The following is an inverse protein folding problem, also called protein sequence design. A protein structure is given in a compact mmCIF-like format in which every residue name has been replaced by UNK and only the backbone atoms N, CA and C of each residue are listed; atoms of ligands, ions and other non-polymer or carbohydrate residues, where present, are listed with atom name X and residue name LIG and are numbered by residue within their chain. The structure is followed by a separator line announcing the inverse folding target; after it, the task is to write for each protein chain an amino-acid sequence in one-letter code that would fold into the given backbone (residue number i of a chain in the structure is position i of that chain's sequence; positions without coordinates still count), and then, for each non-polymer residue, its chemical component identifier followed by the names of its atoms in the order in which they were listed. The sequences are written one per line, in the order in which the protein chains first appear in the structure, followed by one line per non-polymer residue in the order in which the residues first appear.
data_IF_107856414607
#
_entry.id   IF_107856414607
#
_cell.length_a   1.000
_cell.length_b   1.000
_cell.length_c   1.000
_cell.angle_alpha   90.00
_cell.angle_beta   90.00
_cell.angle_gamma   90.00
#
_symmetry.space_group_name_H-M   'P 1'
#
loop_
_entity.id
_entity.type
_entity.pdbx_description
1 polymer ?
#
# COMPACT_ATOMS: atom_id res chain seq x y z
N UNK A 1 -4.16 -61.08 48.85
CA UNK A 1 -3.16 -62.23 49.13
C UNK A 1 -4.13 -63.19 48.28
N UNK A 2 -3.66 -63.86 47.47
CA UNK A 2 -3.93 -65.66 46.79
C UNK A 2 -4.28 -65.11 45.06
N UNK A 3 -2.76 -65.15 44.83
CA UNK A 3 -2.33 -66.71 44.02
C UNK A 3 -3.67 -67.12 43.11
N UNK A 4 -3.01 -66.60 41.93
CA UNK A 4 -3.34 -67.91 40.55
C UNK A 4 -2.35 -67.63 39.45
N UNK A 5 -1.03 -68.74 39.72
CA UNK A 5 -0.15 -68.40 38.47
C UNK A 5 -0.01 -69.84 38.39
N UNK A 6 -1.01 -70.63 36.96
CA UNK A 6 -0.99 -71.20 36.37
C UNK A 6 0.39 -71.74 35.30
N UNK A 7 1.39 -72.39 35.47
CA UNK A 7 2.36 -72.47 34.05
C UNK A 7 1.45 -73.30 33.18
N UNK A 8 1.74 -73.19 31.74
CA UNK A 8 3.00 -73.73 31.09
C UNK A 8 2.97 -74.08 29.88
N UNK A 9 3.88 -74.35 29.22
CA UNK A 9 4.08 -75.33 28.29
C UNK A 9 4.04 -74.80 26.81
N UNK A 10 5.24 -74.78 25.92
CA UNK A 10 5.52 -74.75 25.19
C UNK A 10 5.23 -75.58 23.50
N UNK A 11 5.09 -75.50 22.14
CA UNK A 11 5.60 -75.91 21.03
C UNK A 11 5.08 -75.53 19.57
N UNK A 12 6.44 -75.27 19.18
CA UNK A 12 6.37 -75.01 17.29
C UNK A 12 5.42 -75.75 16.99
N UNK A 13 5.07 -74.78 15.71
CA UNK A 13 4.89 -75.85 14.34
C UNK A 13 3.89 -74.29 13.27
N UNK A 14 5.44 -74.32 12.30
CA UNK A 14 4.85 -73.98 11.08
C UNK A 14 3.82 -74.18 10.15
N UNK A 15 2.99 -73.25 10.02
CA UNK A 15 2.58 -73.61 8.59
C UNK A 15 2.14 -72.38 7.86
N UNK A 16 2.62 -72.21 6.79
CA UNK A 16 2.69 -71.27 5.82
C UNK A 16 1.51 -71.07 5.11
N UNK A 17 0.50 -70.17 5.35
CA UNK A 17 -0.52 -69.95 4.29
C UNK A 17 -0.02 -68.39 3.64
N UNK A 18 -0.06 -69.15 2.34
CA UNK A 18 0.45 -68.01 1.14
C UNK A 18 -0.93 -67.03 0.99
N UNK A 19 -0.94 -65.95 1.01
CA UNK A 19 -1.93 -64.97 -0.01
C UNK A 19 -1.03 -64.02 -0.47
N UNK A 20 -0.59 -64.62 -1.50
CA UNK A 20 0.17 -63.56 -2.60
C UNK A 20 -1.06 -62.47 -3.34
N UNK A 21 -0.50 -61.20 -2.59
CA UNK A 21 -1.53 -60.60 -3.78
C UNK A 21 -0.41 -59.33 -4.17
N UNK A 22 0.51 -59.38 -4.54
CA UNK A 22 1.69 -58.08 -4.99
C UNK A 22 1.11 -57.08 -6.15
N UNK A 23 -0.19 -56.51 -5.73
CA UNK A 23 -0.74 -55.43 -6.91
C UNK A 23 0.70 -53.99 -6.65
N UNK A 24 1.91 -54.31 -7.52
CA UNK A 24 2.74 -53.41 -7.70
C UNK A 24 1.61 -52.38 -8.55
N UNK A 25 2.07 -51.39 -8.35
CA UNK A 25 1.31 -50.62 -9.11
C UNK A 25 2.06 -50.10 -10.64
N UNK A 26 1.42 -50.34 -11.57
CA UNK A 26 1.65 -50.84 -12.73
C UNK A 26 2.22 -48.90 -13.14
N UNK A 27 3.39 -48.79 -13.85
CA UNK A 27 4.14 -47.85 -14.08
C UNK A 27 3.61 -47.97 -15.47
N UNK A 28 3.09 -46.57 -15.76
CA UNK A 28 2.78 -46.12 -17.20
C UNK A 28 3.97 -46.83 -18.64
N UNK A 29 4.01 -47.78 -19.45
CA UNK A 29 4.56 -48.22 -20.48
C UNK A 29 5.26 -46.77 -21.17
N UNK A 30 6.71 -46.99 -21.15
CA UNK A 30 7.37 -46.08 -21.58
C UNK A 30 6.93 -46.80 -23.18
N UNK A 31 6.32 -45.83 -24.19
CA UNK A 31 6.28 -45.51 -25.36
C UNK A 31 8.06 -45.32 -26.22
N UNK A 32 8.29 -46.09 -26.95
CA UNK A 32 9.83 -46.25 -27.34
C UNK A 32 9.69 -45.44 -28.88
N UNK A 33 9.90 -43.95 -28.57
CA UNK A 33 10.00 -43.44 -30.05
C UNK A 33 8.46 -42.30 -30.75
N UNK A 34 9.00 -41.08 -29.70
CA UNK A 34 8.26 -39.84 -30.41
C UNK A 34 9.35 -38.89 -30.24
N UNK A 35 10.07 -38.79 -31.36
CA UNK A 35 11.07 -37.73 -31.20
C UNK A 35 10.12 -36.49 -31.29
N UNK A 36 10.87 -35.77 -30.16
CA UNK A 36 9.94 -34.12 -30.03
C UNK A 36 8.92 -34.05 -29.33
N UNK A 37 8.63 -34.31 -28.30
CA UNK A 37 7.86 -33.56 -27.12
C UNK A 37 8.00 -32.43 -27.44
N UNK A 38 7.90 -31.40 -27.78
CA UNK A 38 7.39 -29.90 -27.59
C UNK A 38 7.74 -29.16 -26.42
N UNK A 39 9.32 -28.35 -26.51
CA UNK A 39 9.18 -28.09 -25.03
C UNK A 39 8.13 -27.07 -24.46
N UNK A 40 7.80 -27.62 -23.19
CA UNK A 40 6.66 -26.46 -22.53
C UNK A 40 6.73 -25.35 -22.96
N UNK A 41 5.80 -24.64 -23.59
CA UNK A 41 6.42 -22.95 -24.17
C UNK A 41 6.71 -22.71 -22.60
N UNK A 42 7.55 -21.48 -22.62
CA UNK A 42 8.60 -20.91 -21.69
C UNK A 42 7.03 -19.98 -21.05
N UNK A 43 6.71 -20.47 -19.49
CA UNK A 43 5.95 -19.55 -18.90
C UNK A 43 4.76 -20.31 -18.50
N UNK A 44 4.46 -21.69 -19.02
CA UNK A 44 3.59 -22.41 -18.91
C UNK A 44 3.86 -23.24 -17.62
N UNK A 45 2.02 -22.76 -16.40
CA UNK A 45 2.48 -22.90 -15.69
C UNK A 45 2.47 -24.74 -15.32
N UNK A 46 4.00 -24.77 -14.43
CA UNK A 46 4.05 -26.78 -13.38
C UNK A 46 3.57 -26.72 -12.63
N UNK A 47 2.83 -26.03 -11.33
CA UNK A 47 2.33 -26.02 -10.31
C UNK A 47 1.06 -25.87 -10.35
N UNK A 48 0.16 -26.88 -9.69
CA UNK A 48 -1.08 -26.47 -9.36
C UNK A 48 -1.81 -26.60 -8.39
N UNK A 49 -1.42 -24.76 -8.72
CA UNK A 49 -2.21 -23.67 -7.72
C UNK A 49 -3.06 -22.25 -8.44
N UNK A 50 -3.49 -21.96 -7.40
CA UNK A 50 -4.33 -20.53 -8.02
C UNK A 50 -3.32 -19.48 -8.05
N UNK A 51 -3.84 -18.64 -8.92
CA UNK A 51 -3.34 -17.44 -8.88
C UNK A 51 -3.09 -16.75 -7.54
N UNK A 52 -1.98 -15.93 -7.32
CA UNK A 52 -1.88 -14.94 -6.05
C UNK A 52 -3.26 -13.89 -6.77
N UNK A 53 -4.22 -12.91 -6.01
CA UNK A 53 -4.89 -12.48 -5.74
C UNK A 53 -5.15 -11.34 -5.07
N UNK A 54 -6.37 -10.35 -4.62
CA UNK A 54 -6.51 -9.36 -4.16
C UNK A 54 -5.11 -8.45 -4.06
N UNK A 55 -4.99 -7.83 -4.72
CA UNK A 55 -3.54 -6.80 -4.93
C UNK A 55 -3.55 -5.51 -3.76
N UNK A 56 -2.75 -5.63 -3.31
CA UNK A 56 -2.77 -4.05 -3.02
C UNK A 56 -0.95 -3.82 -2.78
N UNK A 57 -1.07 -2.12 -3.55
CA UNK A 57 -2.69 -1.45 -3.93
C UNK A 57 -3.48 -1.36 -4.76
N UNK A 58 -4.70 -1.40 -4.46
CA UNK A 58 -5.93 -1.74 -5.42
C UNK A 58 -5.74 -1.33 -6.94
N UNK A 59 -5.79 -1.79 -7.94
CA UNK A 59 -5.66 -1.80 -9.30
C UNK A 59 -6.67 -0.23 -9.42
N UNK A 60 -5.50 0.56 -10.21
CA UNK A 60 -5.67 2.16 -10.48
C UNK A 60 -5.63 2.60 -9.02
N UNK A 61 -4.77 2.26 -8.28
CA UNK A 61 -4.57 3.05 -6.62
C UNK A 61 -3.71 4.23 -7.08
N UNK A 62 -3.37 5.28 -6.60
CA UNK A 62 -2.58 6.53 -6.39
C UNK A 62 -1.72 6.28 -5.01
N UNK A 63 -0.69 6.44 -5.23
CA UNK A 63 0.35 5.96 -3.59
C UNK A 63 0.38 7.38 -2.90
N UNK A 64 -0.15 6.88 -1.68
CA UNK A 64 0.88 8.32 -0.81
C UNK A 64 2.33 8.67 -1.21
N UNK A 65 2.26 9.46 -0.40
CA UNK A 65 3.66 10.24 -0.32
C UNK A 65 4.32 9.29 1.24
N UNK A 66 5.40 8.69 1.37
CA UNK A 66 5.80 8.36 2.74
C UNK A 66 5.87 9.64 3.28
N UNK A 67 7.07 9.59 4.60
CA UNK A 67 7.67 10.73 5.03
C UNK A 67 8.97 11.03 4.24
N UNK A 68 9.23 11.70 4.77
CA UNK A 68 10.52 12.93 3.81
C UNK A 68 10.71 12.45 2.06
N UNK A 69 9.43 12.95 1.71
CA UNK A 69 9.31 13.08 0.26
C UNK A 69 9.74 11.44 -0.35
N UNK A 70 9.69 10.50 0.49
CA UNK A 70 10.33 9.56 0.04
C UNK A 70 8.66 8.62 -0.71
N UNK A 71 8.68 7.43 -1.93
CA UNK A 71 8.16 6.86 -2.02
C UNK A 71 7.73 5.15 -1.94
N UNK A 72 7.47 5.13 -0.98
CA UNK A 72 7.33 3.74 -0.35
C UNK A 72 6.60 3.34 -0.68
N UNK A 73 6.36 2.09 -1.84
CA UNK A 73 5.46 1.70 -2.67
C UNK A 73 6.15 -0.23 -1.74
N UNK A 74 4.62 -0.69 -0.88
CA UNK A 74 4.75 -1.63 -0.53
C UNK A 74 3.75 -3.15 -1.39
N UNK A 75 3.76 -3.83 -2.39
CA UNK A 75 2.86 -4.45 -2.88
C UNK A 75 2.86 -5.78 -1.92
N UNK A 76 1.71 -6.23 -2.04
CA UNK A 76 1.08 -7.21 -1.51
C UNK A 76 -0.10 -7.91 -2.28
N UNK A 77 0.02 -9.48 -2.04
CA UNK A 77 -0.99 -10.51 -2.40
C UNK A 77 -1.71 -11.49 -1.64
N UNK A 78 -2.93 -12.07 -1.69
CA UNK A 78 -3.08 -12.82 -1.24
C UNK A 78 -2.14 -14.35 -1.38
N UNK A 79 -1.58 -15.36 -0.84
CA UNK A 79 -0.98 -15.79 -0.96
C UNK A 79 -1.74 -17.35 -1.60
N UNK A 80 -1.36 -17.30 -2.48
CA UNK A 80 -1.79 -19.05 -3.28
C UNK A 80 -1.83 -19.65 -2.44
N UNK A 81 -2.75 -21.08 -2.69
CA UNK A 81 -2.36 -22.14 -2.26
C UNK A 81 -2.52 -23.52 -3.10
N UNK A 82 -1.64 -24.69 -2.94
CA UNK A 82 -1.90 -25.44 -3.68
C UNK A 82 -3.13 -26.51 -3.92
N UNK A 83 -3.58 -26.62 -4.93
CA UNK A 83 -4.87 -27.41 -5.16
C UNK A 83 -4.97 -28.62 -4.62
N UNK A 84 -4.12 -29.55 -4.22
CA UNK A 84 -4.03 -30.93 -3.82
C UNK A 84 -2.95 -30.61 -2.54
N UNK A 85 -2.77 -29.76 -1.78
CA UNK A 85 -1.67 -29.62 -0.77
C UNK A 85 -1.58 -28.40 -0.20
N UNK A 86 -2.96 -27.70 0.08
CA UNK A 86 -3.40 -26.93 1.01
C UNK A 86 -2.13 -26.51 2.09
N UNK A 87 -1.71 -26.83 2.61
CA UNK A 87 -0.95 -27.04 4.01
C UNK A 87 0.87 -26.49 3.50
N UNK A 88 1.26 -26.42 2.46
CA UNK A 88 2.26 -26.14 1.57
C UNK A 88 2.44 -24.98 0.98
N UNK A 89 3.17 -24.27 2.36
CA UNK A 89 3.77 -22.83 1.57
C UNK A 89 4.13 -22.50 0.47
N UNK A 90 3.82 -21.72 -0.24
CA UNK A 90 4.41 -21.35 -1.65
C UNK A 90 5.41 -19.88 -1.31
N UNK A 91 6.45 -20.03 -2.30
CA UNK A 91 6.57 -18.45 -2.39
C UNK A 91 6.14 -18.15 -3.68
N UNK A 92 6.76 -16.88 -3.40
CA UNK A 92 5.61 -15.83 -4.56
C UNK A 92 6.53 -15.08 -5.38
N UNK A 93 6.56 -15.16 -6.43
CA UNK A 93 7.81 -14.12 -7.41
C UNK A 93 6.50 -12.94 -8.14
N UNK A 94 7.18 -11.83 -7.58
CA UNK A 94 6.62 -10.36 -8.67
C UNK A 94 7.11 -9.62 -9.35
N UNK A 95 6.26 -9.50 -10.34
CA UNK A 95 7.21 -8.24 -11.27
C UNK A 95 6.88 -7.23 -11.21
N UNK A 96 7.56 -5.97 -11.42
CA UNK A 96 6.98 -4.66 -11.28
C UNK A 96 8.00 -4.00 -12.83
N UNK A 97 7.01 -3.11 -13.76
CA UNK A 97 7.39 -2.73 -14.97
C UNK A 97 7.13 -1.65 -14.53
N UNK A 98 7.91 -0.70 -15.52
CA UNK A 98 7.87 0.86 -15.84
C UNK A 98 7.64 0.99 -17.38
N UNK A 99 6.46 1.03 -17.58
CA UNK A 99 6.22 0.82 -19.06
C UNK A 99 5.73 -0.72 -19.62
N UNK A 100 6.91 -0.63 -20.67
CA UNK A 100 6.92 -1.87 -20.93
C UNK A 100 8.11 -2.94 -20.31
N UNK A 101 9.07 -1.84 -19.05
CA UNK A 101 10.80 -2.72 -18.82
C UNK A 101 10.19 -3.23 -17.81
N UNK A 102 10.87 -4.47 -17.58
CA UNK A 102 11.00 -5.02 -16.22
C UNK A 102 11.96 -4.20 -14.95
N UNK A 103 11.75 -3.92 -13.94
CA UNK A 103 12.61 -3.31 -12.79
C UNK A 103 12.76 -3.90 -11.69
N UNK A 104 11.88 -4.61 -11.74
CA UNK A 104 12.23 -5.57 -10.64
C UNK A 104 11.80 -7.01 -10.42
N UNK A 105 12.13 -7.82 -9.77
CA UNK A 105 11.72 -9.31 -9.98
C UNK A 105 12.04 -10.11 -8.74
N UNK A 106 11.47 -10.24 -7.35
CA UNK A 106 12.31 -10.75 -6.50
C UNK A 106 11.30 -11.79 -6.10
N UNK A 107 11.71 -12.91 -5.41
CA UNK A 107 11.06 -13.98 -5.03
C UNK A 107 11.08 -14.08 -3.25
N UNK A 108 10.06 -14.19 -2.85
CA UNK A 108 9.21 -13.24 -1.28
C UNK A 108 8.72 -15.58 -1.16
N UNK A 109 9.21 -15.32 0.43
CA UNK A 109 8.33 -16.93 0.99
C UNK A 109 7.24 -16.21 1.50
N UNK A 110 6.10 -16.77 1.86
CA UNK A 110 4.76 -16.88 1.98
C UNK A 110 4.74 -15.93 3.08
N UNK A 111 3.97 -14.70 3.38
CA UNK A 111 4.02 -14.30 4.38
C UNK A 111 2.76 -15.07 5.56
N UNK A 112 2.35 -14.68 6.53
CA UNK A 112 0.45 -14.84 7.01
C UNK A 112 -0.50 -14.30 6.13
N UNK A 113 -0.85 -15.53 5.70
CA UNK A 113 -2.41 -15.07 4.93
C UNK A 113 -1.68 -14.32 3.34
N UNK A 114 -1.42 -13.32 3.67
CA UNK A 114 -0.82 -12.55 2.64
C UNK A 114 0.87 -12.42 2.72
N UNK A 115 1.41 -12.20 1.33
CA UNK A 115 2.84 -11.44 1.32
C UNK A 115 3.15 -10.34 0.40
N UNK A 116 4.20 -9.54 0.99
CA UNK A 116 4.60 -8.01 0.77
C UNK A 116 5.63 -8.22 0.37
N UNK A 117 5.83 -7.20 -0.41
CA UNK A 117 7.33 -7.01 -1.10
C UNK A 117 7.08 -5.37 -1.07
N UNK A 118 8.43 -4.50 0.06
CA UNK A 118 8.90 -3.25 -0.20
C UNK A 118 9.66 -3.26 -1.02
N UNK A 119 9.30 -2.00 -2.28
CA UNK A 119 9.41 -1.78 -3.30
C UNK A 119 11.09 -1.24 -2.82
N UNK A 120 12.31 -1.35 -3.01
CA UNK A 120 13.18 -0.57 -2.74
C UNK A 120 13.89 0.06 -3.94
N UNK A 121 13.15 -0.13 -5.44
CA UNK A 121 13.42 0.46 -6.31
C UNK A 121 13.11 2.36 -6.44
N UNK A 122 14.17 2.93 -6.57
CA UNK A 122 13.40 4.22 -6.85
C UNK A 122 12.21 4.44 -7.89
N UNK A 123 11.58 5.04 -7.18
CA UNK A 123 10.05 5.27 -7.89
C UNK A 123 10.44 6.51 -8.80
N UNK A 124 9.62 7.04 -9.97
CA UNK A 124 9.14 8.61 -10.55
C UNK A 124 7.96 8.73 -10.39
N UNK A 125 8.00 10.07 -9.98
CA UNK A 125 6.55 10.60 -9.50
C UNK A 125 5.41 10.74 -10.79
N UNK A 126 4.58 10.86 -9.94
CA UNK A 126 3.31 11.06 -11.19
C UNK A 126 3.39 9.54 -12.45
N UNK A 127 3.95 8.63 -12.33
CA UNK A 127 4.14 7.89 -12.83
C UNK A 127 3.46 6.45 -12.73
N UNK A 128 2.53 5.56 -13.70
CA UNK A 128 2.20 4.60 -14.10
C UNK A 128 3.01 3.11 -13.66
N UNK A 129 2.79 2.34 -12.71
CA UNK A 129 3.66 1.07 -12.73
C UNK A 129 2.65 -0.25 -12.87
N UNK A 130 2.89 -0.94 -13.56
CA UNK A 130 2.55 -2.64 -13.39
C UNK A 130 3.33 -3.48 -12.77
N UNK A 131 2.43 -4.49 -12.32
CA UNK A 131 2.98 -5.87 -11.67
C UNK A 131 2.41 -6.74 -11.81
N UNK A 132 3.30 -7.73 -11.15
CA UNK A 132 1.89 -9.11 -11.13
C UNK A 132 2.53 -9.86 -10.11
N UNK A 133 2.55 -11.23 -9.95
CA UNK A 133 2.90 -12.18 -9.15
C UNK A 133 2.28 -13.63 -9.62
N UNK A 134 3.52 -14.84 -9.15
CA UNK A 134 3.05 -15.91 -9.41
C UNK A 134 3.29 -16.79 -8.04
N UNK A 135 3.03 -18.00 -8.26
CA UNK A 135 3.25 -18.73 -6.84
C UNK A 135 4.35 -19.59 -7.54
N UNK A 136 5.62 -20.09 -6.81
CA UNK A 136 6.45 -20.85 -7.05
C UNK A 136 6.77 -21.64 -5.60
N UNK A 137 7.34 -22.93 -6.13
CA UNK A 137 7.82 -23.86 -5.25
C UNK A 137 9.12 -25.13 -6.16
N UNK A 138 10.19 -24.99 -5.30
CA UNK A 138 11.00 -24.90 -5.97
C UNK A 138 11.83 -24.07 -7.73
N UNK A 139 11.67 -25.76 -8.58
CA UNK A 139 11.68 -25.05 -9.80
C UNK A 139 10.13 -24.95 -10.64
N UNK A 140 8.85 -25.34 -9.84
CA UNK A 140 7.74 -25.23 -10.66
C UNK A 140 6.91 -24.28 -10.23
N UNK A 141 6.32 -23.23 -10.91
CA UNK A 141 5.82 -22.27 -10.88
C UNK A 141 3.80 -22.06 -11.33
N UNK A 142 3.45 -21.45 -10.23
CA UNK A 142 1.76 -21.24 -10.71
C UNK A 142 1.67 -20.34 -12.09
N UNK A 143 0.12 -20.25 -12.48
CA UNK A 143 -0.13 -19.09 -13.41
C UNK A 143 0.15 -17.81 -13.01
N UNK A 144 0.67 -17.03 -13.19
CA UNK A 144 0.76 -15.38 -13.45
C UNK A 144 -0.57 -14.68 -13.03
N UNK A 145 -0.42 -14.02 -12.28
CA UNK A 145 -1.86 -13.25 -11.85
C UNK A 145 -2.50 -12.05 -12.86
N UNK A 146 -3.37 -11.46 -12.84
CA UNK A 146 -3.90 -10.20 -14.16
C UNK A 146 -2.63 -9.61 -13.77
N UNK A 147 -2.71 -8.36 -14.76
CA UNK A 147 -1.84 -7.71 -14.25
C UNK A 147 -2.40 -6.37 -13.70
N UNK A 148 -2.04 -6.04 -12.42
CA UNK A 148 -2.55 -4.53 -11.52
C UNK A 148 -1.52 -3.56 -12.00
N UNK A 149 -2.12 -2.17 -11.58
CA UNK A 149 -1.53 -0.99 -12.19
C UNK A 149 -1.62 0.03 -10.84
N UNK A 150 -0.80 0.47 -10.36
CA UNK A 150 -0.36 1.70 -9.35
C UNK A 150 -0.49 3.05 -10.03
N UNK A 151 -0.31 4.23 -9.57
CA UNK A 151 0.23 5.31 -9.94
C UNK A 151 0.86 5.74 -8.88
N UNK A 152 1.66 6.79 -8.83
CA UNK A 152 3.03 7.59 -8.04
C UNK A 152 2.16 8.64 -8.16
N UNK A 153 2.07 9.11 -7.11
CA UNK A 153 1.69 10.85 -6.88
C UNK A 153 2.35 12.18 -7.31
N UNK A 154 1.86 13.16 -7.26
CA UNK A 154 2.41 14.10 -8.22
C UNK A 154 3.94 14.46 -7.31
N UNK A 155 5.00 15.04 -7.94
CA UNK A 155 5.40 15.62 -6.42
C UNK A 155 4.98 16.31 -6.19
N UNK A 156 5.54 16.88 -4.80
CA UNK A 156 5.19 18.42 -4.01
C UNK A 156 6.23 19.16 -4.55
N UNK A 157 5.12 20.22 -4.08
CA UNK A 157 5.54 21.97 -4.80
C UNK A 157 6.79 22.20 -3.65
N UNK A 158 8.02 22.16 -4.24
CA UNK A 158 8.63 22.63 -2.41
C UNK A 158 8.47 24.10 -2.28
N UNK A 159 7.56 25.08 -3.37
CA UNK A 159 7.52 26.16 -3.12
C UNK A 159 8.59 27.11 -3.40
N UNK A 160 8.05 27.69 -4.68
CA UNK A 160 8.63 28.93 -5.61
C UNK A 160 9.03 30.17 -4.79
N UNK A 161 8.22 30.43 -3.51
CA UNK A 161 8.57 32.39 -2.80
C UNK A 161 8.21 31.47 -0.95
N UNK A 162 8.98 32.38 -0.44
CA UNK A 162 8.47 32.24 0.77
C UNK A 162 8.25 33.94 1.42
N UNK A 163 6.59 34.08 1.55
CA UNK A 163 7.11 35.70 2.14
C UNK A 163 7.97 35.71 3.45
N UNK A 164 8.55 36.83 3.70
CA UNK A 164 9.31 37.45 4.47
C UNK A 164 8.71 37.45 5.81
N UNK A 165 10.03 37.05 6.95
CA UNK A 165 9.17 37.24 8.52
C UNK A 165 8.89 38.59 8.70
N UNK A 166 7.78 38.98 9.57
CA UNK A 166 7.00 40.08 9.95
C UNK A 166 8.19 40.90 10.60
N UNK A 167 8.24 42.15 10.55
CA UNK A 167 8.99 42.46 11.80
C UNK A 167 8.31 42.73 13.07
N UNK A 168 6.89 43.05 13.01
CA UNK A 168 5.88 42.95 14.01
C UNK A 168 5.98 41.05 14.96
N UNK A 169 6.84 40.61 14.19
CA UNK A 169 6.38 38.66 14.57
C UNK A 169 4.74 38.09 13.75
N UNK A 170 3.87 38.84 12.64
CA UNK A 170 2.82 38.50 12.78
C UNK A 170 2.74 39.04 11.59
N UNK A 171 2.63 37.99 10.40
CA UNK A 171 2.23 38.57 9.02
C UNK A 171 0.40 38.22 9.00
N UNK A 172 -0.38 38.87 7.93
CA UNK A 172 -1.66 39.05 8.07
C UNK A 172 -2.23 37.51 7.06
N UNK A 173 -3.40 37.23 7.42
CA UNK A 173 -3.55 36.13 6.32
C UNK A 173 -4.02 36.16 5.28
N UNK A 174 -3.42 35.75 4.49
CA UNK A 174 -4.05 35.38 3.27
C UNK A 174 -4.82 35.00 2.96
N UNK A 175 -5.63 35.69 2.37
CA UNK A 175 -7.54 35.15 1.91
C UNK A 175 -7.03 34.13 0.87
N UNK A 176 -7.42 33.22 0.31
CA UNK A 176 -7.11 32.22 -1.08
C UNK A 176 -8.35 31.09 -0.93
N UNK A 177 -9.58 31.49 -0.82
CA UNK A 177 -11.08 31.08 -1.44
C UNK A 177 -11.41 31.02 -2.90
N UNK A 178 -10.30 32.11 -3.65
CA UNK A 178 -10.17 31.83 -4.77
C UNK A 178 -9.32 30.74 -5.41
N UNK A 179 -8.89 30.62 -4.72
CA UNK A 179 -7.50 28.79 -5.33
C UNK A 179 -8.35 27.85 -4.46
N UNK A 180 -9.17 27.78 -3.31
CA UNK A 180 -10.06 26.69 -2.92
C UNK A 180 -11.01 26.12 -4.02
N UNK A 181 -11.70 27.00 -4.59
CA UNK A 181 -12.77 26.89 -5.42
C UNK A 181 -12.18 26.58 -6.87
N UNK A 182 -11.32 27.19 -7.08
CA UNK A 182 -10.25 26.69 -8.62
C UNK A 182 -10.14 24.79 -8.15
N UNK A 183 -9.62 24.68 -7.14
CA UNK A 183 -9.19 23.31 -7.05
C UNK A 183 -10.59 22.49 -7.07
N UNK A 184 -11.12 22.92 -5.96
CA UNK A 184 -13.02 22.23 -6.40
C UNK A 184 -13.40 22.02 -7.69
N UNK A 185 -13.22 23.01 -8.57
CA UNK A 185 -13.89 22.58 -9.42
C UNK A 185 -12.75 22.32 -10.72
N UNK A 186 -11.24 21.87 -10.75
CA UNK A 186 -10.47 21.50 -11.35
C UNK A 186 -10.40 19.99 -11.08
N UNK A 187 -10.87 19.54 -9.92
CA UNK A 187 -10.43 18.13 -9.33
C UNK A 187 -11.77 17.71 -8.54
N UNK A 188 -13.07 17.33 -8.94
CA UNK A 188 -14.24 16.95 -8.37
C UNK A 188 -14.20 15.53 -7.99
N UNK A 189 -13.71 14.97 -9.04
CA UNK A 189 -12.92 13.54 -8.97
C UNK A 189 -12.34 13.32 -7.51
N UNK A 190 -11.31 14.21 -6.95
CA UNK A 190 -10.55 14.15 -5.97
C UNK A 190 -10.95 14.30 -4.63
N UNK A 191 -12.50 15.15 -4.31
CA UNK A 191 -12.92 15.13 -3.61
C UNK A 191 -14.10 14.39 -3.14
N UNK A 192 -14.77 14.05 -4.35
CA UNK A 192 -15.77 12.65 -4.27
C UNK A 192 -14.81 11.78 -2.90
N UNK A 193 -13.64 11.62 -3.32
CA UNK A 193 -12.69 10.64 -2.51
C UNK A 193 -12.10 10.70 -1.74
N UNK A 194 -11.91 12.16 -0.77
CA UNK A 194 -11.23 12.42 -0.17
C UNK A 194 -11.63 12.28 1.11
N UNK A 195 -13.04 12.02 1.82
CA UNK A 195 -13.46 11.61 2.96
C UNK A 195 -12.72 10.29 3.56
N UNK A 196 -11.71 10.46 4.45
CA UNK A 196 -10.88 9.70 5.29
C UNK A 196 -11.30 8.66 5.90
N UNK A 197 -12.69 9.05 6.48
CA UNK A 197 -13.50 8.23 7.74
C UNK A 197 -14.02 6.84 6.87
N UNK A 198 -14.14 7.05 5.28
CA UNK A 198 -15.13 6.33 4.39
C UNK A 198 -13.63 5.69 3.82
N UNK A 199 -12.60 5.73 4.52
CA UNK A 199 -11.21 5.14 3.51
C UNK A 199 -10.96 5.89 2.09
N UNK A 200 -11.02 7.17 1.86
CA UNK A 200 -10.85 8.10 1.36
C UNK A 200 -9.08 8.42 1.36
N UNK A 201 -9.04 8.87 0.04
CA UNK A 201 -7.37 9.58 -0.07
C UNK A 201 -7.18 10.90 0.63
N UNK A 202 -5.93 11.24 0.21
CA UNK A 202 -5.39 12.76 0.57
C UNK A 202 -5.01 13.45 -0.70
N UNK A 203 -5.13 13.09 -1.88
CA UNK A 203 -4.76 13.58 -3.42
C UNK A 203 -5.15 14.91 -3.36
N UNK A 204 -6.49 15.41 -2.93
CA UNK A 204 -7.40 16.46 -2.87
C UNK A 204 -6.73 17.06 -2.05
N UNK A 205 -6.23 17.53 -0.72
CA UNK A 205 -5.17 17.75 0.20
C UNK A 205 -4.36 18.21 -0.43
N UNK A 206 -3.34 17.13 -1.11
CA UNK A 206 -2.11 17.52 -1.67
C UNK A 206 -2.07 18.12 -2.62
N UNK A 207 -3.25 17.90 -3.72
CA UNK A 207 -3.38 18.90 -4.72
C UNK A 207 -3.62 20.48 -4.16
N UNK A 208 -4.67 20.61 -3.33
CA UNK A 208 -4.56 21.96 -2.93
C UNK A 208 -3.43 22.69 -2.07
N UNK A 209 -2.91 21.66 -1.20
CA UNK A 209 -1.67 22.32 -0.92
C UNK A 209 -0.72 22.67 -1.70
N UNK A 210 -0.37 21.97 -2.55
CA UNK A 210 0.79 22.59 -3.83
C UNK A 210 -0.16 23.30 -4.44
N UNK A 211 -1.17 23.82 -4.70
CA UNK A 211 -1.50 24.81 -5.03
C UNK A 211 -1.71 26.67 -4.30
N UNK A 212 -1.71 25.95 -3.25
CA UNK A 212 -1.61 27.19 -2.18
C UNK A 212 -0.12 27.43 -2.30
N UNK A 213 0.99 26.41 -2.20
CA UNK A 213 1.98 26.34 -2.12
C UNK A 213 2.86 27.13 -3.66
N UNK A 214 2.58 27.06 -4.68
CA UNK A 214 2.72 27.57 -5.42
C UNK A 214 3.01 29.35 -5.65
N UNK A 215 2.27 29.75 -4.62
CA UNK A 215 1.94 31.19 -4.22
C UNK A 215 2.97 31.19 -3.14
N UNK A 216 2.60 30.68 -2.15
CA UNK A 216 3.79 30.91 -0.50
C UNK A 216 4.18 29.29 -0.08
N UNK A 217 5.60 28.97 0.40
CA UNK A 217 5.89 28.13 1.16
C UNK A 217 5.34 27.89 2.12
N UNK A 218 4.30 29.18 3.12
CA UNK A 218 4.43 29.16 4.47
C UNK A 218 2.71 28.23 4.42
N UNK A 219 2.02 27.70 3.39
CA UNK A 219 1.11 27.35 3.31
C UNK A 219 1.07 25.80 4.08
N UNK A 220 0.60 25.00 4.69
CA UNK A 220 1.10 23.22 4.90
C UNK A 220 -0.28 22.74 5.37
N UNK A 221 -0.12 21.26 6.00
CA UNK A 221 -1.25 20.68 6.76
C UNK A 221 -1.39 21.48 7.99
N UNK A 222 -2.81 21.17 8.63
CA UNK A 222 -3.64 21.15 10.01
C UNK A 222 -2.98 20.09 10.63
N UNK A 223 -2.14 20.12 11.87
CA UNK A 223 -1.76 18.52 12.68
C UNK A 223 -3.30 19.21 13.49
N UNK A 224 -3.96 18.16 13.60
CA UNK A 224 -5.25 18.65 15.07
C UNK A 224 -4.88 18.82 16.27
N UNK A 225 -4.96 20.04 16.88
CA UNK A 225 -5.15 19.82 18.67
C UNK A 225 -3.50 20.01 18.98
N UNK A 226 -2.69 20.03 18.08
CA UNK A 226 -0.91 19.96 18.17
C UNK A 226 -0.79 18.40 18.23
N UNK A 227 -1.10 17.73 17.54
CA UNK A 227 -0.66 16.29 17.29
C UNK A 227 -0.33 16.56 15.00
N UNK A 228 1.04 16.72 15.24
CA UNK A 228 1.21 16.63 13.90
C UNK A 228 1.16 15.11 13.00
N UNK A 229 0.64 14.29 13.81
CA UNK A 229 0.35 13.18 13.45
C UNK A 229 -1.31 12.25 12.99
N UNK A 230 -2.06 13.82 13.33
CA UNK A 230 -3.52 13.34 13.18
C UNK A 230 -4.14 14.83 12.23
N UNK A 231 -3.22 14.91 10.84
CA UNK A 231 -4.02 16.01 9.78
C UNK A 231 -5.19 15.98 10.22
N UNK A 232 -5.25 17.09 9.65
CA UNK A 232 -7.09 17.50 9.53
C UNK A 232 -7.11 17.44 7.64
N UNK A 233 -8.08 16.67 7.18
CA UNK A 233 -8.75 16.25 5.89
C UNK A 233 -9.14 17.68 5.12
N UNK A 234 -9.53 18.43 6.30
CA UNK A 234 -9.93 19.77 5.35
C UNK A 234 -9.67 21.05 6.18
N UNK A 235 -8.62 21.14 6.32
CA UNK A 235 -8.06 21.90 6.94
C UNK A 235 -6.56 22.33 6.91
N UNK A 236 -6.18 23.19 6.10
CA UNK A 236 -4.88 23.82 6.10
C UNK A 236 -4.21 24.91 7.00
N UNK A 237 -2.83 25.26 7.30
CA UNK A 237 -2.51 25.62 8.25
C UNK A 237 -1.75 27.20 7.18
N UNK A 238 -1.60 28.33 7.79
CA UNK A 238 -0.69 29.39 6.96
C UNK A 238 0.22 29.69 8.38
N UNK A 239 1.20 29.51 8.22
CA UNK A 239 2.63 29.89 9.00
C UNK A 239 2.47 31.39 9.49
N UNK A 240 2.02 32.13 10.02
CA UNK A 240 2.34 33.41 10.52
C UNK A 240 3.59 34.07 10.56
N UNK A 241 4.08 33.06 11.50
CA UNK A 241 5.08 33.49 12.02
C UNK A 241 6.49 33.56 11.95
N UNK A 242 7.31 33.91 12.78
CA UNK A 242 8.53 34.03 12.03
C UNK A 242 9.39 32.47 12.43
N UNK A 243 10.34 32.85 11.57
CA UNK A 243 11.08 31.16 11.84
C UNK A 243 10.67 30.30 11.13
N UNK A 244 11.05 28.61 11.43
CA UNK A 244 10.63 27.53 10.52
C UNK A 244 9.43 27.45 11.03
N UNK A 245 8.59 26.60 9.85
CA UNK A 245 7.14 26.17 9.78
C UNK A 245 7.00 24.54 10.62
N UNK A 246 7.57 23.91 10.62
CA UNK A 246 7.70 22.80 11.04
C UNK A 246 7.07 22.81 12.31
N UNK A 247 5.77 22.25 12.68
CA UNK A 247 5.81 21.99 14.18
C UNK A 247 5.31 23.51 14.85
N UNK A 248 5.26 24.13 14.24
CA UNK A 248 4.90 25.86 14.90
C UNK A 248 3.21 25.67 14.75
N UNK A 249 3.37 26.56 16.11
CA UNK A 249 1.60 26.71 16.77
C UNK A 249 1.19 28.77 16.32
N UNK A 250 2.16 29.01 15.31
CA UNK A 250 1.72 30.11 14.89
C UNK A 250 1.50 29.73 13.49
N UNK A 251 0.09 29.65 13.58
CA UNK A 251 -0.07 29.49 12.15
C UNK A 251 -2.08 30.45 12.29
N UNK A 252 -2.49 30.13 10.96
CA UNK A 252 -3.75 30.75 11.36
C UNK A 252 -4.39 29.04 10.35
N UNK A 253 -5.63 29.14 11.13
CA UNK A 253 -6.08 27.72 10.92
C UNK A 253 -7.55 27.68 9.80
N UNK A 254 -7.31 26.87 8.92
CA UNK A 254 -8.26 27.70 7.76
C UNK A 254 -8.99 26.57 7.26
N UNK A 255 -10.67 26.56 8.11
CA UNK A 255 -11.61 25.32 7.41
C UNK A 255 -11.80 25.62 5.82
N UNK A 256 -11.19 24.64 4.77
CA UNK A 256 -11.34 24.94 3.37
C UNK A 256 -12.33 24.10 2.51
N UNK A 257 -13.22 23.20 3.68
CA UNK A 257 -14.32 22.29 3.31
C UNK A 257 -15.27 21.76 4.10
N UNK A 258 -16.28 22.69 3.93
CA UNK A 258 -17.89 22.06 4.70
C UNK A 258 -18.29 21.08 3.95
N UNK A 259 -18.30 20.07 5.08
CA UNK A 259 -19.50 18.54 5.37
C UNK A 259 -18.59 17.90 4.33
N UNK A 260 -17.17 17.65 4.55
CA UNK A 260 -16.40 17.01 3.96
C UNK A 260 -16.69 15.30 3.43
N UNK A 261 -17.18 14.74 4.88
CA UNK A 261 -17.78 13.48 4.53
C UNK A 261 -19.41 13.26 4.10
N UNK A 262 -19.79 14.24 3.84
CA UNK A 262 -21.08 14.01 3.65
C UNK A 262 -21.23 14.89 1.54
N UNK A 263 -21.34 16.43 2.09
CA UNK A 263 -21.63 16.71 0.64
C UNK A 263 -20.28 18.02 0.76
N UNK A 264 -19.38 17.74 0.37
CA UNK A 264 -17.83 18.43 0.69
C UNK A 264 -18.23 19.70 -0.66
N UNK A 265 -17.90 20.80 0.09
CA UNK A 265 -18.24 22.41 -0.90
C UNK A 265 -17.20 23.15 -0.33
N UNK A 266 -16.61 23.54 -1.07
CA UNK A 266 -15.22 24.77 -0.79
C UNK A 266 -15.90 25.65 -0.06
N UNK A 267 -15.06 25.97 1.48
CA UNK A 267 -14.91 26.83 2.44
C UNK A 267 -13.94 27.89 2.72
N UNK A 268 -13.86 28.97 3.05
CA UNK A 268 -12.91 29.11 3.76
C UNK A 268 -13.04 30.28 5.40
N UNK A 269 -13.01 29.28 6.17
CA UNK A 269 -13.51 29.31 7.28
C UNK A 269 -12.57 29.80 8.37
N UNK A 270 -11.65 30.51 8.94
CA UNK A 270 -10.75 30.87 10.36
C UNK A 270 -11.38 30.68 11.54
N UNK A 271 -10.19 29.32 11.87
CA UNK A 271 -10.72 28.57 12.57
C UNK A 271 -9.68 29.38 13.89
N UNK A 272 -9.20 30.36 13.50
CA UNK A 272 -7.57 29.78 14.68
C UNK A 272 -8.09 30.76 16.11
N UNK A 273 -9.30 31.73 16.02
CA UNK A 273 -10.01 32.39 17.39
C UNK A 273 -10.09 31.10 17.99
N UNK A 274 -11.31 30.16 17.41
CA UNK A 274 -11.72 29.19 18.06
C UNK A 274 -11.13 28.11 18.54
N UNK A 275 -10.22 27.63 17.77
CA UNK A 275 -9.19 26.43 18.22
C UNK A 275 -8.30 27.52 19.73
N UNK A 276 -7.81 28.45 19.29
CA UNK A 276 -7.00 29.63 20.39
C UNK A 276 -7.72 29.40 21.75
N UNK A 277 -9.17 29.38 21.69
CA UNK A 277 -9.53 29.86 22.58
C UNK A 277 -10.10 28.18 23.47
N UNK A 278 -10.42 27.27 22.67
CA UNK A 278 -10.64 26.22 23.24
C UNK A 278 -9.45 25.93 23.71
N UNK A 279 -8.01 26.02 24.11
CA UNK A 279 -6.68 25.77 23.70
C UNK A 279 -6.31 24.21 23.14
N UNK A 280 -7.01 24.27 21.51
CA UNK A 280 -6.57 23.10 20.45
C UNK A 280 -6.03 23.90 19.49
N UNK A 281 -5.70 24.55 19.51
CA UNK A 281 -4.40 25.23 18.38
C UNK A 281 -3.68 24.12 17.80
N UNK A 282 -3.53 24.16 16.54
CA UNK A 282 -3.46 22.85 15.70
C UNK A 282 -1.75 23.21 15.50
N UNK A 283 -0.72 22.48 14.66
CA UNK A 283 0.52 22.56 14.60
C UNK A 283 0.57 22.46 13.11
N UNK A 284 1.36 23.21 12.40
CA UNK A 284 1.80 23.31 10.95
C UNK A 284 2.78 21.95 10.75
N UNK A 285 2.01 20.90 9.94
CA UNK A 285 2.97 20.21 9.17
C UNK A 285 2.78 19.82 7.57
N UNK A 286 4.31 19.54 6.89
CA UNK A 286 4.57 19.05 5.84
C UNK A 286 3.88 17.69 5.25
N UNK A 287 3.42 16.84 6.48
CA UNK A 287 3.12 15.62 6.29
C UNK A 287 4.21 14.86 5.45
N UNK A 288 5.41 15.27 5.66
CA UNK A 288 6.54 14.39 5.20
C UNK A 288 6.31 14.63 3.65
N UNK A 289 5.71 15.53 3.34
CA UNK A 289 5.97 16.03 2.07
C UNK A 289 6.75 17.23 1.60
N UNK A 290 7.01 17.87 2.43
CA UNK A 290 8.27 19.37 2.91
C UNK A 290 8.14 19.53 4.12
N UNK A 291 9.43 20.14 3.87
CA UNK A 291 10.05 20.90 5.23
C UNK A 291 9.82 22.14 5.42
N UNK A 292 9.89 23.31 6.03
CA UNK A 292 9.95 24.66 6.08
C UNK A 292 10.81 25.48 7.41
#
# INVERSE_FOLDING_TARGET
MKLVFQLGLVVLCVAAAACSDSSNPVAPTSTTGISGVAAVPDGTPTLKANAPGSPAPAPGATLELGANNTLPATLSVSNAVATHASTVSLSHRFQLYEGGTLIAEPLLPAGSGQTSWPVTNQLKFDTVYRWRARAELDDAYGAWSSMWEFRTPAAPVSGARRTPDAPNGRLPLPVRINIVNAAFSARPDLVRRSCQERGGTWEFMDYLVDKLREEDNRWGYNGKRGNVNDPSGDIVDYHWGNGPSNNSTQVYIIDIMLGHCGSPAPAWIDQTQATSSSNTVGRWTGRGRFSN
#
